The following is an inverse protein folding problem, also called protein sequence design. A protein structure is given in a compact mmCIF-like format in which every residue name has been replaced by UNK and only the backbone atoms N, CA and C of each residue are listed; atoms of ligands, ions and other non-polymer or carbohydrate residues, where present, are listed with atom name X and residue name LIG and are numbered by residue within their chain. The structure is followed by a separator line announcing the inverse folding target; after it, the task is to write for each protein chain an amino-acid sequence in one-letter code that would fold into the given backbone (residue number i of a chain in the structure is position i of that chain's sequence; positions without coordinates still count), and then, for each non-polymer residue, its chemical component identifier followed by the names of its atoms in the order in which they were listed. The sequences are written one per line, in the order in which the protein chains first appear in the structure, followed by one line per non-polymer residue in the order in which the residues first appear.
data_IF_918496574139
#
_entry.id   IF_918496574139
#
_cell.length_a   1.000
_cell.length_b   1.000
_cell.length_c   1.000
_cell.angle_alpha   90.00
_cell.angle_beta   90.00
_cell.angle_gamma   90.00
#
_symmetry.space_group_name_H-M   'P 1'
#
loop_
_entity.id
_entity.type
_entity.pdbx_description
1 polymer ?
#
# COMPACT_ATOMS: atom_id res chain seq x y z
N UNK A 1 -6.28 103.90 -19.21
CA UNK A 1 -5.08 103.51 -18.75
C UNK A 1 -4.92 102.18 -18.16
N UNK A 2 -4.25 101.37 -19.27
CA UNK A 2 -3.79 99.62 -18.57
C UNK A 2 -4.72 98.91 -18.84
N UNK A 3 -4.48 97.18 -19.54
CA UNK A 3 -4.40 97.35 -20.07
C UNK A 3 -4.50 95.14 -20.24
N UNK A 4 -4.57 94.79 -21.68
CA UNK A 4 -5.44 92.90 -21.06
C UNK A 4 -3.65 91.92 -21.54
N UNK A 5 -4.06 91.10 -21.04
CA UNK A 5 -3.25 90.02 -21.07
C UNK A 5 -2.36 89.68 -20.27
N UNK A 6 -2.56 88.40 -19.93
CA UNK A 6 -1.44 87.44 -19.20
C UNK A 6 -2.20 85.76 -18.68
N UNK A 7 -2.16 84.85 -19.59
CA UNK A 7 -2.91 83.46 -19.22
C UNK A 7 -1.93 83.01 -18.42
N UNK A 8 -1.48 82.66 -17.29
CA UNK A 8 -0.98 81.89 -15.73
C UNK A 8 -1.08 80.44 -16.60
N UNK A 9 -0.74 79.51 -16.90
CA UNK A 9 -1.04 77.70 -17.40
C UNK A 9 -0.80 77.47 -15.89
N UNK A 10 -1.71 76.67 -15.05
CA UNK A 10 -1.61 76.06 -13.85
C UNK A 10 -1.31 74.85 -14.52
N UNK A 11 -0.15 74.35 -14.33
CA UNK A 11 0.40 73.03 -14.92
C UNK A 11 -0.58 71.82 -13.49
N UNK A 12 -1.09 71.10 -14.31
CA UNK A 12 -1.65 69.91 -13.44
C UNK A 12 -0.25 68.77 -12.88
N UNK A 13 -0.64 68.60 -11.78
CA UNK A 13 0.55 67.26 -11.22
C UNK A 13 0.55 66.17 -11.89
N UNK A 14 1.68 65.96 -12.05
CA UNK A 14 2.08 64.53 -12.91
C UNK A 14 1.47 63.81 -12.00
N UNK A 15 0.60 62.76 -12.60
CA UNK A 15 -0.38 61.70 -12.07
C UNK A 15 0.70 60.85 -12.23
N UNK A 16 0.87 60.12 -10.99
CA UNK A 16 2.03 59.05 -10.71
C UNK A 16 1.63 57.63 -11.15
N UNK A 17 2.00 57.36 -12.25
CA UNK A 17 1.67 56.20 -13.13
C UNK A 17 2.13 55.18 -12.25
N UNK A 18 1.14 54.41 -12.21
CA UNK A 18 1.07 52.99 -11.16
C UNK A 18 1.86 52.66 -11.33
N UNK A 19 3.08 52.25 -9.97
CA UNK A 19 4.25 51.39 -10.68
C UNK A 19 3.49 49.92 -10.47
N UNK A 20 3.70 49.08 -11.29
CA UNK A 20 2.83 48.17 -11.95
C UNK A 20 3.58 47.29 -10.56
N UNK A 21 3.35 46.59 -9.72
CA UNK A 21 3.77 45.35 -8.62
C UNK A 21 4.29 44.45 -9.77
N UNK A 22 5.68 44.37 -9.69
CA UNK A 22 6.54 43.36 -10.26
C UNK A 22 5.29 41.94 -10.47
N UNK A 23 5.69 41.45 -12.05
CA UNK A 23 4.41 39.74 -12.16
C UNK A 23 5.26 38.85 -11.08
N UNK A 24 4.25 38.75 -10.57
CA UNK A 24 4.57 37.50 -9.03
C UNK A 24 5.66 36.38 -10.13
N UNK A 25 6.69 36.27 -10.11
CA UNK A 25 7.55 35.42 -10.54
C UNK A 25 6.88 33.80 -10.58
N UNK A 26 6.20 33.09 -11.60
CA UNK A 26 5.46 31.63 -11.74
C UNK A 26 6.44 30.44 -11.07
N UNK A 27 7.32 30.59 -10.59
CA UNK A 27 8.61 29.71 -10.37
C UNK A 27 8.13 28.79 -9.14
N UNK A 28 6.81 28.47 -8.69
CA UNK A 28 6.32 27.37 -8.08
C UNK A 28 6.93 26.52 -8.38
N UNK A 29 8.15 25.16 -8.62
CA UNK A 29 8.30 24.12 -8.58
C UNK A 29 7.43 23.52 -9.08
N UNK A 30 7.24 23.10 -10.11
CA UNK A 30 5.70 22.19 -10.43
C UNK A 30 5.72 20.95 -10.59
N UNK A 31 7.22 20.46 -10.09
CA UNK A 31 7.57 18.92 -10.44
C UNK A 31 7.82 18.82 -8.68
N UNK A 32 7.69 19.60 -8.07
CA UNK A 32 7.83 19.48 -6.51
C UNK A 32 6.91 18.08 -6.05
N UNK A 33 5.81 18.44 -6.45
CA UNK A 33 4.53 17.37 -5.98
C UNK A 33 4.37 16.38 -6.56
N UNK A 34 5.11 15.82 -7.59
CA UNK A 34 5.29 14.96 -8.36
C UNK A 34 6.75 14.25 -7.61
N UNK A 35 7.82 14.52 -7.82
CA UNK A 35 8.73 14.19 -6.96
C UNK A 35 8.72 13.45 -5.75
N UNK A 36 7.68 14.28 -4.62
CA UNK A 36 7.12 14.08 -3.27
C UNK A 36 6.62 12.86 -3.42
N UNK A 37 5.76 12.77 -4.43
CA UNK A 37 4.13 11.64 -4.55
C UNK A 37 5.56 10.33 -4.99
N UNK A 38 6.56 10.25 -5.36
CA UNK A 38 6.82 9.19 -6.38
C UNK A 38 7.96 8.92 -5.09
N UNK A 39 8.51 10.17 -4.51
CA UNK A 39 9.34 9.13 -3.01
C UNK A 39 8.64 8.53 -2.01
N UNK A 40 6.64 9.14 -1.58
CA UNK A 40 5.71 8.38 -1.15
C UNK A 40 5.88 7.14 -1.51
N UNK A 41 5.21 6.95 -3.13
CA UNK A 41 5.30 5.71 -3.42
C UNK A 41 6.19 4.32 -3.36
N UNK A 42 7.18 4.99 -3.37
CA UNK A 42 8.84 4.14 -3.16
C UNK A 42 8.80 3.70 -1.65
N UNK A 43 8.88 4.74 -0.72
CA UNK A 43 8.35 4.29 0.51
C UNK A 43 7.57 3.66 0.73
N UNK A 44 6.64 3.65 -0.19
CA UNK A 44 5.27 2.61 0.28
C UNK A 44 5.51 1.07 -0.38
N UNK A 45 6.38 1.13 -1.46
CA UNK A 45 6.75 -0.59 -2.19
C UNK A 45 7.94 -0.72 -0.86
N UNK A 46 8.72 0.22 -0.53
CA UNK A 46 9.77 -0.51 0.21
C UNK A 46 9.44 -1.33 1.61
N UNK A 47 8.36 -0.81 2.09
CA UNK A 47 7.66 -1.67 3.24
C UNK A 47 7.01 -2.28 3.14
N UNK A 48 6.22 -2.82 1.67
CA UNK A 48 5.34 -3.77 1.67
C UNK A 48 6.31 -5.13 1.42
N UNK A 49 5.27 -6.64 0.83
CA UNK A 49 5.81 -7.95 1.00
C UNK A 49 6.73 -7.69 0.10
N UNK A 50 8.09 -8.83 0.32
CA UNK A 50 8.92 -8.72 -1.16
C UNK A 50 10.18 -8.01 -0.74
N UNK A 51 9.67 -6.76 -0.14
CA UNK A 51 10.97 -5.77 0.75
C UNK A 51 11.36 -5.78 1.96
N UNK A 52 9.80 -5.74 2.57
CA UNK A 52 10.03 -5.88 3.96
C UNK A 52 10.51 -4.60 5.12
N UNK A 53 11.11 -3.39 4.70
CA UNK A 53 11.65 -2.58 5.74
C UNK A 53 10.13 -1.76 6.37
N UNK A 54 9.09 -2.64 6.94
CA UNK A 54 8.04 -2.52 7.83
C UNK A 54 8.20 -1.31 8.53
N UNK A 55 9.85 -0.50 8.91
CA UNK A 55 9.27 0.69 9.46
C UNK A 55 8.88 1.49 8.84
N UNK A 56 9.48 2.20 7.41
CA UNK A 56 8.54 2.77 6.26
C UNK A 56 7.67 3.06 6.74
N UNK A 57 6.23 1.64 6.80
CA UNK A 57 5.30 2.31 6.98
C UNK A 57 4.61 2.96 7.82
N UNK A 58 5.48 3.66 9.00
CA UNK A 58 5.17 4.88 9.46
C UNK A 58 5.03 6.02 9.24
N UNK A 59 5.72 5.95 8.03
CA UNK A 59 6.02 7.59 7.24
C UNK A 59 5.97 7.97 6.37
N UNK A 60 5.76 6.17 4.89
CA UNK A 60 5.50 6.41 3.57
C UNK A 60 4.38 7.00 3.12
N UNK A 61 3.19 7.98 3.35
CA UNK A 61 2.70 8.66 3.36
C UNK A 61 2.64 10.07 3.56
N UNK A 62 3.78 10.37 4.34
CA UNK A 62 4.17 11.45 4.46
C UNK A 62 4.45 12.54 3.52
N UNK A 63 5.40 12.37 2.58
CA UNK A 63 5.69 12.80 1.37
C UNK A 63 4.48 13.30 0.72
N UNK A 64 3.05 12.18 0.35
CA UNK A 64 2.21 12.40 -0.28
C UNK A 64 1.27 13.50 0.73
N UNK A 65 1.04 13.46 1.96
CA UNK A 65 0.59 14.73 2.76
C UNK A 65 1.60 15.84 2.29
N UNK A 66 2.76 16.27 2.05
CA UNK A 66 3.52 17.61 1.59
C UNK A 66 3.32 17.68 0.11
N UNK A 67 2.96 16.53 -0.81
CA UNK A 67 2.21 16.61 -2.54
C UNK A 67 1.45 17.58 -2.65
N UNK A 68 0.26 16.87 -1.86
CA UNK A 68 -1.04 17.65 -1.78
C UNK A 68 -1.18 18.73 -0.98
N UNK A 69 -0.40 19.15 -0.19
CA UNK A 69 -0.43 20.51 0.66
C UNK A 69 0.45 21.67 -0.34
N UNK A 70 1.02 21.30 -1.24
CA UNK A 70 1.80 21.96 -2.19
C UNK A 70 1.28 23.07 -2.66
N UNK A 71 1.63 24.70 -2.41
CA UNK A 71 0.53 25.73 -3.20
C UNK A 71 0.39 25.33 -4.71
N UNK A 72 1.22 24.70 -5.36
CA UNK A 72 0.83 24.38 -7.00
C UNK A 72 -0.13 23.52 -6.92
N UNK A 73 -0.58 22.51 -6.13
CA UNK A 73 -1.91 21.49 -6.28
C UNK A 73 -3.51 22.21 -5.87
N UNK A 74 -3.40 23.10 -6.99
CA UNK A 74 -4.67 24.22 -6.54
C UNK A 74 -5.92 23.47 -7.22
N UNK A 75 -5.64 22.66 -8.38
CA UNK A 75 -6.82 21.53 -8.71
C UNK A 75 -7.39 20.33 -8.82
N UNK A 76 -8.47 19.94 -8.79
CA UNK A 76 -8.78 18.51 -8.51
C UNK A 76 -7.88 17.97 -9.43
N UNK A 77 -7.65 18.12 -10.81
CA UNK A 77 -7.11 17.73 -12.16
C UNK A 77 -5.53 17.43 -11.19
N UNK A 78 -4.94 18.31 -10.68
CA UNK A 78 -4.01 18.15 -10.09
C UNK A 78 -3.09 17.37 -9.34
N UNK A 79 -4.05 17.31 -8.23
CA UNK A 79 -4.17 16.47 -7.08
C UNK A 79 -4.48 15.09 -7.45
N UNK A 80 -5.38 14.27 -8.35
CA UNK A 80 -5.36 13.60 -8.72
C UNK A 80 -4.29 12.95 -9.83
N UNK A 81 -3.78 13.94 -10.59
CA UNK A 81 -2.26 13.62 -10.85
C UNK A 81 -0.93 13.26 -10.02
N UNK A 82 -1.63 14.12 -8.85
CA UNK A 82 -0.07 13.15 -7.62
C UNK A 82 -0.50 12.18 -7.01
N UNK A 83 -1.63 12.01 -6.96
CA UNK A 83 -2.25 10.53 -6.23
C UNK A 83 -2.17 9.67 -7.51
N UNK A 84 -2.36 9.48 -8.87
CA UNK A 84 -2.10 8.10 -9.30
C UNK A 84 -0.62 8.42 -9.89
N UNK A 85 0.64 9.28 -9.19
CA UNK A 85 2.03 9.37 -9.49
C UNK A 85 2.28 8.49 -8.56
N UNK A 86 1.87 8.95 -7.42
CA UNK A 86 2.17 7.99 -6.32
C UNK A 86 1.85 6.69 -5.96
N UNK A 87 0.60 6.05 -6.93
CA UNK A 87 0.11 4.79 -7.13
C UNK A 87 0.80 4.05 -7.89
N UNK A 88 1.34 4.75 -9.24
CA UNK A 88 2.01 4.17 -10.32
C UNK A 88 3.06 3.52 -9.73
N UNK A 89 3.97 4.57 -9.05
CA UNK A 89 5.13 4.29 -8.79
C UNK A 89 5.41 3.31 -7.36
N UNK A 90 4.04 3.27 -6.26
CA UNK A 90 4.35 2.23 -5.19
C UNK A 90 3.71 1.12 -5.76
N UNK A 91 2.89 0.59 -6.77
CA UNK A 91 2.54 -0.83 -7.50
C UNK A 91 3.09 -0.97 -8.54
N UNK A 92 4.15 -0.30 -8.93
CA UNK A 92 4.85 -0.38 -10.06
C UNK A 92 6.13 -1.46 -9.42
N UNK A 93 7.13 -0.78 -8.41
CA UNK A 93 7.93 -1.45 -7.32
C UNK A 93 6.97 -2.55 -6.69
N UNK A 94 5.74 -2.26 -5.96
CA UNK A 94 5.40 -3.66 -5.06
C UNK A 94 4.95 -4.40 -6.17
N UNK A 95 4.32 -4.55 -7.05
CA UNK A 95 4.27 -5.64 -7.86
C UNK A 95 4.96 -5.54 -9.41
N UNK A 96 6.27 -5.57 -9.08
CA UNK A 96 7.31 -5.49 -10.40
C UNK A 96 7.00 -6.71 -10.98
N UNK A 97 6.98 -7.83 -9.87
CA UNK A 97 7.00 -8.97 -10.31
C UNK A 97 5.85 -9.69 -11.27
N UNK A 98 4.85 -8.80 -11.75
CA UNK A 98 3.79 -9.11 -12.51
C UNK A 98 4.32 -8.92 -13.96
N UNK A 99 5.31 -8.28 -13.84
CA UNK A 99 5.91 -8.31 -15.51
C UNK A 99 6.39 -9.66 -16.07
N UNK A 100 7.38 -10.11 -14.83
CA UNK A 100 7.53 -11.31 -15.34
C UNK A 100 6.88 -12.72 -15.41
N UNK A 101 5.86 -12.64 -14.10
CA UNK A 101 4.91 -13.60 -14.06
C UNK A 101 4.22 -13.42 -15.81
N UNK A 102 3.96 -12.59 -16.10
CA UNK A 102 3.25 -12.02 -17.84
C UNK A 102 4.32 -12.61 -18.83
N UNK A 103 5.60 -12.28 -18.73
CA UNK A 103 6.23 -12.81 -19.75
C UNK A 103 6.25 -14.32 -19.65
N UNK A 104 6.32 -15.34 -18.70
CA UNK A 104 6.69 -16.68 -17.84
C UNK A 104 5.21 -16.92 -18.80
N UNK A 105 3.93 -16.66 -18.54
CA UNK A 105 2.91 -17.21 -18.99
C UNK A 105 1.91 -16.98 -20.45
N UNK A 106 2.45 -15.55 -20.85
CA UNK A 106 1.80 -14.82 -21.78
C UNK A 106 2.84 -15.76 -23.17
N UNK A 107 4.71 -16.16 -23.15
CA UNK A 107 5.05 -16.15 -23.90
C UNK A 107 5.67 -14.85 -24.60
N UNK A 108 5.34 -13.90 -24.03
CA UNK A 108 5.48 -12.09 -24.91
C UNK A 108 7.20 -11.84 -23.91
N UNK A 109 8.53 -11.15 -24.95
CA UNK A 109 9.12 -10.77 -24.29
C UNK A 109 8.51 -9.67 -23.16
N UNK A 110 10.11 -9.33 -22.13
CA UNK A 110 9.54 -8.87 -21.23
C UNK A 110 9.16 -7.12 -21.48
N UNK A 111 9.73 -6.70 -22.60
CA UNK A 111 9.08 -5.42 -22.89
C UNK A 111 7.36 -5.61 -22.84
N UNK A 112 7.28 -6.20 -24.19
CA UNK A 112 5.40 -6.28 -24.04
C UNK A 112 4.77 -6.59 -23.16
N UNK A 113 5.60 -7.40 -21.88
CA UNK A 113 5.21 -7.91 -20.46
C UNK A 113 4.78 -6.74 -19.64
N UNK A 114 5.86 -5.88 -19.65
CA UNK A 114 6.12 -4.74 -18.59
C UNK A 114 5.05 -3.65 -19.25
N UNK A 115 4.97 -3.52 -20.51
CA UNK A 115 3.34 -2.99 -21.07
C UNK A 115 2.51 -3.58 -19.94
N UNK A 116 2.27 -4.86 -20.68
CA UNK A 116 1.27 -5.16 -19.95
C UNK A 116 0.71 -4.83 -18.47
N UNK A 117 2.16 -5.04 -17.68
CA UNK A 117 1.72 -4.90 -16.42
C UNK A 117 1.18 -3.52 -16.25
N UNK A 118 2.06 -2.40 -17.15
CA UNK A 118 1.70 -1.47 -17.01
C UNK A 118 0.01 -0.50 -16.93
N UNK A 119 -0.62 -1.33 -17.13
CA UNK A 119 -1.82 -1.54 -17.04
C UNK A 119 -2.56 -1.38 -16.37
N UNK A 120 -1.96 -2.70 -15.16
CA UNK A 120 -2.24 -3.15 -14.10
C UNK A 120 -1.78 -2.06 -12.86
N UNK A 121 -0.28 -1.88 -12.89
CA UNK A 121 -0.22 -0.57 -11.97
C UNK A 121 -0.79 0.73 -12.55
N UNK A 122 -0.91 1.11 -13.36
CA UNK A 122 -1.81 2.63 -13.96
C UNK A 122 -3.36 2.46 -13.46
N UNK A 123 -4.09 0.92 -13.18
CA UNK A 123 -5.55 0.54 -12.69
C UNK A 123 -5.21 0.92 -11.00
N UNK A 124 -4.14 0.39 -10.37
CA UNK A 124 -3.84 0.60 -8.79
C UNK A 124 -3.54 1.79 -8.58
N UNK A 125 -3.31 3.00 -9.59
CA UNK A 125 -2.93 3.78 -9.50
C UNK A 125 -4.57 4.54 -9.70
N UNK A 126 -5.40 4.40 -10.33
CA UNK A 126 -6.42 5.10 -10.05
C UNK A 126 -7.20 4.65 -8.85
N UNK A 127 -6.60 4.15 -8.32
CA UNK A 127 -7.25 3.84 -6.73
C UNK A 127 -6.38 5.00 -5.41
N UNK A 128 -5.19 5.31 -5.90
CA UNK A 128 -4.77 6.67 -5.48
C UNK A 128 -4.72 7.88 -5.82
N UNK A 129 -5.45 7.89 -7.08
CA UNK A 129 -5.82 9.20 -7.42
C UNK A 129 -7.56 9.37 -7.02
N UNK A 130 -8.17 8.42 -6.75
CA UNK A 130 -9.30 8.08 -5.76
C UNK A 130 -8.97 8.81 -4.46
N UNK A 131 -8.23 8.47 -3.88
CA UNK A 131 -7.70 8.65 -2.30
C UNK A 131 -7.08 10.15 -2.52
N UNK A 132 -6.47 10.72 -3.48
CA UNK A 132 -5.97 12.21 -3.61
C UNK A 132 -6.92 13.26 -3.38
N UNK A 133 -8.02 12.90 -4.50
CA UNK A 133 -9.38 13.22 -5.15
C UNK A 133 -9.80 13.72 -3.76
N UNK A 134 -10.81 12.51 -2.60
CA UNK A 134 -10.74 12.39 -1.62
C UNK A 134 -10.07 13.20 -0.28
N UNK A 135 -8.60 13.32 -0.39
CA UNK A 135 -7.54 13.82 0.47
C UNK A 135 -8.18 15.81 -0.20
N UNK A 136 -7.61 15.78 -1.27
CA UNK A 136 -7.97 17.00 -1.89
C UNK A 136 -9.18 18.03 -1.33
N UNK A 137 -10.12 17.52 -1.54
CA UNK A 137 -11.43 17.71 -1.22
C UNK A 137 -11.87 18.06 0.28
N UNK A 138 -11.43 16.69 0.92
CA UNK A 138 -11.51 16.98 2.77
C UNK A 138 -10.61 18.04 2.91
N UNK A 139 -9.24 18.64 2.57
CA UNK A 139 -8.84 19.97 2.77
C UNK A 139 -9.12 21.06 2.90
N UNK A 140 -10.35 21.24 1.24
CA UNK A 140 -11.01 22.10 1.21
C UNK A 140 -11.80 22.97 1.67
N UNK A 141 -12.89 21.38 2.74
CA UNK A 141 -13.58 21.78 3.57
C UNK A 141 -13.35 21.74 5.18
N UNK A 142 -11.73 21.66 5.16
CA UNK A 142 -11.22 22.24 6.89
C UNK A 142 -10.80 21.11 7.24
N UNK A 143 -10.87 19.85 6.70
CA UNK A 143 -10.58 18.69 7.14
C UNK A 143 -8.67 18.65 7.36
N UNK A 144 -8.27 17.80 8.78
CA UNK A 144 -6.84 17.64 7.95
C UNK A 144 -6.43 16.27 7.72
N UNK A 145 -5.88 17.10 6.60
CA UNK A 145 -5.56 15.55 5.72
C UNK A 145 -4.82 14.78 6.21
N UNK A 146 -4.01 14.16 6.72
CA UNK A 146 -3.67 13.39 7.04
C UNK A 146 -4.71 12.84 8.12
N UNK A 147 -5.49 12.84 8.81
CA UNK A 147 -6.33 12.24 10.07
C UNK A 147 -7.70 11.99 8.78
N UNK A 148 -7.75 12.80 7.66
CA UNK A 148 -8.52 12.17 6.63
C UNK A 148 -8.32 10.76 5.90
N UNK A 149 -6.69 10.91 5.76
CA UNK A 149 -6.16 9.63 4.95
C UNK A 149 -6.39 8.04 6.02
N UNK A 150 -6.46 8.45 6.89
CA UNK A 150 -6.95 7.14 7.56
C UNK A 150 -8.01 6.36 7.50
N UNK A 151 -9.06 7.59 7.54
CA UNK A 151 -10.45 7.21 6.85
C UNK A 151 -10.67 6.66 5.12
N UNK A 152 -9.79 7.49 4.77
CA UNK A 152 -9.60 7.17 3.28
C UNK A 152 -9.21 5.80 2.65
N UNK A 153 -8.19 5.88 3.32
CA UNK A 153 -6.97 4.82 2.84
C UNK A 153 -8.15 2.75 3.23
N UNK A 154 -8.60 3.31 4.57
CA UNK A 154 -8.91 2.33 5.13
C UNK A 154 -10.68 1.74 4.25
N UNK A 155 -11.27 3.00 3.75
CA UNK A 155 -12.60 2.41 2.97
C UNK A 155 -12.24 2.19 1.48
N UNK A 156 -11.00 2.62 1.03
CA UNK A 156 -10.96 2.76 -0.28
C UNK A 156 -10.63 0.90 -0.65
N UNK A 157 -9.19 0.53 0.57
CA UNK A 157 -8.95 -0.85 0.55
C UNK A 157 -10.14 -1.61 0.36
N UNK A 158 -11.17 -1.33 1.40
CA UNK A 158 -12.29 -2.59 1.68
C UNK A 158 -13.45 -2.46 0.39
N UNK A 159 -13.24 -1.14 -0.01
CA UNK A 159 -14.55 -1.09 -0.98
C UNK A 159 -14.19 -0.86 -2.90
N UNK A 160 -12.83 -0.39 -3.12
CA UNK A 160 -12.57 0.04 -4.32
C UNK A 160 -12.56 -1.36 -4.59
N UNK A 161 -12.96 -1.66 -6.21
CA UNK A 161 -12.89 -2.97 -6.78
C UNK A 161 -11.51 -3.20 -6.87
N UNK A 162 -10.74 -4.51 -6.72
CA UNK A 162 -8.69 -4.55 -7.19
C UNK A 162 -9.34 -5.81 -7.46
N UNK A 163 -8.45 -6.26 -8.11
CA UNK A 163 -8.29 -8.04 -8.92
C UNK A 163 -7.78 -8.57 -7.64
N UNK A 164 -6.44 -8.10 -7.27
CA UNK A 164 -6.41 -8.39 -5.98
C UNK A 164 -6.14 -7.67 -4.82
N UNK A 165 -7.18 -8.13 -3.83
CA UNK A 165 -7.55 -7.06 -2.75
C UNK A 165 -5.89 -7.03 -2.02
N UNK A 166 -5.18 -6.10 -1.47
CA UNK A 166 -4.43 -5.41 -1.04
C UNK A 166 -4.82 -4.62 0.35
N UNK A 167 -4.18 -4.87 1.38
CA UNK A 167 -4.61 -4.12 2.47
C UNK A 167 -2.92 -3.29 3.22
N UNK A 168 -3.14 -2.16 3.35
CA UNK A 168 -1.59 -1.48 4.21
C UNK A 168 -1.18 -1.97 5.56
N UNK A 169 -1.74 -2.75 6.43
CA UNK A 169 -1.18 -4.11 6.94
C UNK A 169 -0.70 -5.18 6.58
N UNK A 170 -0.40 -5.39 5.57
CA UNK A 170 0.16 -6.50 4.89
C UNK A 170 2.12 -6.14 5.12
N UNK A 171 2.28 -4.54 4.86
CA UNK A 171 3.56 -4.16 5.59
C UNK A 171 3.85 -4.39 6.77
N UNK A 172 3.49 -5.26 7.74
CA UNK A 172 3.68 -6.13 8.57
C UNK A 172 3.69 -7.65 8.84
N UNK A 173 4.01 -8.16 7.71
CA UNK A 173 3.20 -9.54 7.44
C UNK A 173 4.64 -10.69 8.33
N UNK A 174 5.34 -9.81 8.60
CA UNK A 174 6.18 -10.60 9.42
C UNK A 174 6.80 -9.93 10.83
N UNK A 175 5.73 -9.02 11.07
CA UNK A 175 6.06 -8.76 12.88
C UNK A 175 4.84 -9.48 13.24
N UNK A 176 5.11 -10.91 13.85
CA UNK A 176 3.96 -11.61 14.51
C UNK A 176 3.30 -11.17 15.20
N UNK A 177 3.95 -10.46 16.48
CA UNK A 177 2.95 -9.80 17.31
C UNK A 177 2.19 -8.75 17.21
N UNK A 178 2.66 -7.60 16.05
CA UNK A 178 2.08 -6.25 15.48
C UNK A 178 0.49 -7.05 14.54
N UNK A 179 1.06 -7.91 14.04
CA UNK A 179 -0.01 -8.93 12.96
C UNK A 179 -1.28 -9.39 14.29
N UNK A 180 -1.15 -9.91 15.25
CA UNK A 180 -1.76 -10.96 15.71
C UNK A 180 -3.37 -9.59 16.03
N UNK A 181 -3.36 -8.71 15.67
CA UNK A 181 -4.38 -7.61 15.86
C UNK A 181 -5.29 -8.35 14.83
N UNK A 182 -4.97 -8.50 13.59
CA UNK A 182 -5.93 -8.82 12.57
C UNK A 182 -6.51 -9.99 13.27
N UNK A 183 -7.12 -10.70 13.64
CA UNK A 183 -8.40 -11.48 14.78
C UNK A 183 -8.83 -10.26 15.41
N UNK A 184 -8.78 -9.47 15.62
CA UNK A 184 -9.77 -8.28 16.14
C UNK A 184 -10.70 -7.23 15.01
N UNK A 185 -9.94 -6.90 13.80
CA UNK A 185 -9.99 -6.04 12.81
C UNK A 185 -9.79 -6.14 11.50
N UNK A 186 -9.45 -7.55 11.52
CA UNK A 186 -8.27 -8.36 9.72
C UNK A 186 -7.05 -6.89 9.67
N UNK A 187 -6.86 -7.19 8.58
CA UNK A 187 -5.54 -6.30 8.38
C UNK A 187 -5.53 -4.65 8.15
N UNK A 188 -6.92 -4.90 8.09
CA UNK A 188 -7.15 -3.24 8.07
C UNK A 188 -6.76 -2.18 9.05
N UNK A 189 -7.13 -2.85 10.38
CA UNK A 189 -6.96 -2.79 11.68
C UNK A 189 -5.02 -2.66 12.10
N UNK A 190 -4.69 -3.98 11.54
CA UNK A 190 -3.28 -3.17 11.71
C UNK A 190 -2.44 -2.24 10.63
N UNK A 191 -3.10 -2.07 9.24
CA UNK A 191 -2.76 -1.01 8.73
C UNK A 191 -2.78 0.31 9.59
N UNK A 192 -4.38 0.49 10.29
CA UNK A 192 -4.38 1.67 10.87
C UNK A 192 -3.96 1.90 11.72
N UNK A 193 -3.02 1.33 12.62
CA UNK A 193 -2.06 1.21 13.49
C UNK A 193 -1.16 2.51 12.76
N UNK A 194 -0.78 1.32 12.28
CA UNK A 194 0.45 2.57 11.58
C UNK A 194 0.14 4.35 10.66
N UNK A 195 -0.99 3.99 10.13
CA UNK A 195 -1.51 5.26 9.29
C UNK A 195 -2.09 6.37 10.77
N UNK A 196 -2.25 5.78 11.55
CA UNK A 196 -2.74 6.68 12.91
C UNK A 196 -1.45 7.53 13.25
N UNK A 197 -0.37 6.58 13.56
CA UNK A 197 0.86 7.32 13.55
C UNK A 197 1.30 8.53 12.66
N UNK A 198 1.51 8.13 11.14
CA UNK A 198 1.39 9.10 10.68
C UNK A 198 0.43 10.33 10.31
N UNK A 199 -0.73 10.18 10.64
CA UNK A 199 -1.81 11.60 10.98
C UNK A 199 -0.89 11.94 12.20
N UNK A 200 -0.79 11.54 13.18
CA UNK A 200 -0.30 12.47 14.15
C UNK A 200 1.53 12.91 14.02
N UNK A 201 1.94 12.73 13.32
CA UNK A 201 3.56 12.94 12.74
C UNK A 201 3.37 13.72 11.76
N UNK A 202 2.71 13.63 11.31
CA UNK A 202 2.60 14.76 10.13
C UNK A 202 2.35 16.13 10.24
N UNK A 203 1.61 17.00 11.51
CA UNK A 203 1.55 18.42 11.47
C UNK A 203 3.25 18.61 12.57
N UNK A 204 3.48 17.77 12.87
CA UNK A 204 5.36 18.01 13.96
C UNK A 204 6.15 18.09 12.64
N UNK A 205 6.15 16.85 11.42
CA UNK A 205 6.81 17.18 11.01
C UNK A 205 7.22 18.50 9.62
N UNK A 206 5.81 18.52 9.69
CA UNK A 206 5.12 20.14 8.99
C UNK A 206 5.90 21.25 9.71
N UNK A 207 5.48 21.57 11.13
CA UNK A 207 6.02 22.69 11.56
C UNK A 207 7.87 22.82 11.55
N UNK A 208 8.30 21.27 11.48
CA UNK A 208 9.84 20.81 11.60
C UNK A 208 10.17 21.65 9.97
N UNK A 209 9.91 21.02 9.18
CA UNK A 209 9.98 21.61 7.95
C UNK A 209 10.07 23.27 7.58
N UNK A 210 8.71 23.33 7.77
CA UNK A 210 8.34 24.94 7.68
C UNK A 210 8.76 25.86 9.09
N UNK A 211 9.79 25.37 9.70
CA UNK A 211 10.51 25.93 11.10
C UNK A 211 9.88 26.66 11.79
N UNK A 212 8.26 26.25 11.92
CA UNK A 212 7.59 26.88 12.93
C UNK A 212 7.58 26.15 14.28
N UNK A 213 6.83 27.18 15.37
CA UNK A 213 6.81 26.16 16.55
C UNK A 213 6.20 24.29 16.17
N UNK A 214 6.39 23.81 17.40
CA UNK A 214 5.79 22.62 17.44
C UNK A 214 4.46 22.51 17.92
N UNK A 215 3.67 21.93 17.23
CA UNK A 215 1.98 22.60 17.74
C UNK A 215 1.97 21.36 19.01
N UNK A 216 2.10 21.75 19.88
CA UNK A 216 2.13 20.37 21.33
C UNK A 216 0.84 19.97 21.39
N UNK A 217 -0.45 20.38 20.66
CA UNK A 217 -1.59 19.84 20.41
C UNK A 217 -1.94 18.45 20.10
N UNK A 218 -0.32 17.88 19.01
CA UNK A 218 -0.48 17.25 17.94
C UNK A 218 0.65 15.59 18.95
N UNK A 219 1.39 16.25 20.17
CA UNK A 219 2.20 15.37 20.98
C UNK A 219 0.70 14.22 21.54
N UNK A 220 -0.25 14.62 21.72
CA UNK A 220 -1.32 14.13 22.99
C UNK A 220 -1.58 12.83 22.00
N UNK A 221 -2.24 13.24 20.47
CA UNK A 221 -2.07 12.20 19.20
C UNK A 221 -1.47 10.98 19.03
N UNK A 222 0.08 11.94 19.13
CA UNK A 222 1.17 11.03 18.86
C UNK A 222 1.41 10.01 19.87
N UNK A 223 1.72 10.29 21.04
CA UNK A 223 1.73 8.98 22.04
C UNK A 223 0.71 8.40 22.13
N UNK A 224 -0.59 8.83 22.08
CA UNK A 224 -1.84 8.01 21.82
C UNK A 224 -1.24 6.69 20.95
N UNK A 225 -1.35 7.00 19.58
CA UNK A 225 -1.20 6.31 18.63
C UNK A 225 0.30 5.70 18.73
N UNK A 226 1.13 5.53 19.31
CA UNK A 226 2.22 5.14 19.81
C UNK A 226 2.01 4.18 20.69
N UNK A 227 1.50 4.56 21.55
CA UNK A 227 0.44 4.15 22.56
C UNK A 227 -0.32 2.26 21.87
N UNK A 228 -0.72 3.00 21.37
CA UNK A 228 -1.79 1.65 20.41
C UNK A 228 -0.66 0.74 19.51
N UNK A 229 0.10 1.31 19.17
CA UNK A 229 0.91 0.36 18.61
C UNK A 229 1.30 -0.65 19.31
N UNK A 230 2.17 -0.14 20.74
CA UNK A 230 2.60 -0.58 21.83
C UNK A 230 1.80 -1.81 22.57
N UNK A 231 0.32 -1.44 22.67
CA UNK A 231 -0.96 -2.21 23.43
C UNK A 231 -0.91 -3.58 22.08
N UNK A 232 -0.81 -3.43 20.44
CA UNK A 232 -1.11 -4.20 19.81
C UNK A 232 0.25 -5.43 19.63
N UNK A 233 1.26 -4.81 19.81
CA UNK A 233 2.42 -5.54 20.20
C UNK A 233 2.07 -6.52 21.32
N UNK A 234 1.80 -5.73 22.79
CA UNK A 234 1.73 -6.37 23.57
C UNK A 234 0.45 -7.69 23.77
N UNK A 235 -0.41 -7.35 23.43
CA UNK A 235 -1.64 -7.96 23.21
C UNK A 235 -1.27 -9.05 21.94
N UNK A 236 -0.24 -9.08 21.10
CA UNK A 236 -0.14 -10.20 20.07
C UNK A 236 1.09 -11.05 20.62
N UNK A 237 2.26 -10.61 21.85
CA UNK A 237 2.56 -11.60 22.84
C UNK A 237 2.20 -12.59 23.26
N UNK A 238 0.90 -11.94 23.87
CA UNK A 238 0.17 -12.65 24.72
C UNK A 238 -0.44 -13.87 23.83
N UNK A 239 -1.22 -13.53 22.61
CA UNK A 239 -1.85 -14.38 21.90
C UNK A 239 -0.77 -15.48 21.27
N UNK A 240 0.17 -14.93 21.11
CA UNK A 240 1.17 -15.99 20.30
C UNK A 240 1.31 -17.06 21.96
N UNK A 241 1.91 -16.37 22.80
CA UNK A 241 1.71 -17.56 23.90
C UNK A 241 0.67 -18.51 24.55
N UNK A 242 -0.34 -17.34 24.09
CA UNK A 242 -1.46 -18.49 24.67
C UNK A 242 -1.72 -19.46 23.24
N UNK A 243 -1.72 -19.76 22.34
CA UNK A 243 -1.62 -20.44 20.76
C UNK A 243 -0.36 -21.38 20.81
N UNK A 244 0.95 -21.07 21.56
CA UNK A 244 1.22 -21.90 21.61
C UNK A 244 1.41 -22.76 22.80
N UNK A 245 1.07 -22.35 23.68
CA UNK A 245 0.76 -23.15 25.06
C UNK A 245 -0.75 -24.22 24.89
N UNK A 246 -1.95 -23.81 24.05
CA UNK A 246 -2.43 -24.38 23.37
C UNK A 246 -2.06 -25.61 22.12
N UNK A 247 -1.10 -24.89 21.21
CA UNK A 247 -0.52 -26.15 20.52
C UNK A 247 0.32 -27.22 21.05
N UNK A 248 0.71 -27.16 22.20
CA UNK A 248 1.67 -27.84 23.12
C UNK A 248 1.05 -28.77 23.67
N UNK A 249 -0.50 -28.70 23.95
CA UNK A 249 -1.40 -29.76 24.75
C UNK A 249 -2.23 -30.66 23.48
N UNK A 250 -2.19 -29.86 22.27
CA UNK A 250 -2.37 -30.51 21.46
C UNK A 250 -2.66 -32.01 20.86
N UNK A 251 -3.28 -32.44 20.48
CA UNK A 251 -3.34 -33.87 20.00
C UNK A 251 -2.55 -33.39 18.42
N UNK A 252 -1.45 -34.34 18.06
CA UNK A 252 -0.47 -34.12 17.35
C UNK A 252 -0.64 -35.14 16.10
N UNK A 253 -0.90 -34.43 14.63
CA UNK A 253 -1.00 -35.61 13.96
C UNK A 253 0.71 -35.43 12.57
N UNK A 254 1.24 -36.98 12.86
CA UNK A 254 2.67 -36.96 11.29
C UNK A 254 1.71 -36.73 10.09
N UNK A 255 2.14 -35.45 9.92
CA UNK A 255 1.59 -35.05 8.22
C UNK A 255 2.96 -35.24 6.78
N UNK A 256 2.83 -35.81 6.06
CA UNK A 256 3.23 -35.94 4.83
C UNK A 256 2.90 -35.21 3.73
N UNK A 257 4.07 -34.12 3.23
CA UNK A 257 3.11 -32.86 2.20
C UNK A 257 4.51 -33.87 0.84
N UNK A 258 3.53 -33.57 -0.05
CA UNK A 258 3.96 -34.62 -1.35
C UNK A 258 4.30 -33.41 -2.49
N UNK A 259 4.91 -32.84 -2.95
CA UNK A 259 5.49 -31.99 -3.88
C UNK A 259 5.92 -32.09 -5.38
N UNK A 260 5.48 -32.63 -6.28
CA UNK A 260 6.04 -33.23 -7.31
C UNK A 260 6.61 -32.50 -7.95
N UNK A 261 7.02 -31.12 -7.69
CA UNK A 261 8.04 -30.00 -8.24
C UNK A 261 8.13 -29.66 -9.69
N UNK A 262 6.74 -29.70 -10.02
CA UNK A 262 6.61 -29.68 -11.79
C UNK A 262 6.04 -28.12 -11.60
N UNK A 263 6.01 -27.64 -12.82
CA UNK A 263 6.17 -26.32 -13.17
C UNK A 263 4.17 -26.24 -14.02
N UNK A 264 3.86 -24.88 -14.04
CA UNK A 264 2.69 -25.06 -14.17
C UNK A 264 2.26 -25.22 -15.77
N UNK A 265 2.67 -25.31 -16.75
CA UNK A 265 3.12 -25.64 -18.41
C UNK A 265 3.11 -27.30 -18.31
N UNK A 266 4.14 -27.76 -17.64
CA UNK A 266 4.60 -29.25 -17.28
C UNK A 266 3.29 -29.86 -16.87
N UNK A 267 2.76 -29.36 -15.84
CA UNK A 267 1.55 -30.02 -15.17
C UNK A 267 0.11 -30.30 -16.09
N UNK A 268 0.29 -29.09 -16.89
CA UNK A 268 -1.55 -29.15 -18.05
C UNK A 268 -0.40 -30.35 -19.11
N UNK A 269 0.60 -30.36 -19.60
CA UNK A 269 1.12 -30.88 -20.78
C UNK A 269 1.06 -32.56 -20.17
N UNK A 270 1.64 -32.48 -19.31
CA UNK A 270 1.90 -33.88 -18.38
C UNK A 270 0.86 -34.07 -17.40
N UNK A 271 -0.45 -34.47 -17.17
CA UNK A 271 -1.17 -34.35 -15.81
C UNK A 271 -0.63 -35.40 -15.51
N UNK A 272 -0.85 -36.85 -16.34
CA UNK A 272 -0.60 -37.99 -15.82
C UNK A 272 0.53 -38.27 -15.12
N UNK A 273 1.66 -37.85 -15.47
CA UNK A 273 3.47 -37.57 -14.64
C UNK A 273 2.78 -36.89 -13.48
N UNK A 274 2.51 -35.95 -13.30
CA UNK A 274 2.15 -34.96 -11.68
C UNK A 274 1.14 -36.17 -11.10
N UNK A 275 0.19 -36.76 -11.36
CA UNK A 275 -0.33 -37.92 -10.84
C UNK A 275 0.45 -38.55 -10.19
N UNK A 276 1.49 -39.51 -11.17
CA UNK A 276 1.93 -40.35 -10.98
C UNK A 276 3.01 -40.17 -9.87
N UNK A 277 4.14 -39.20 -10.35
CA UNK A 277 4.54 -38.76 -9.32
C UNK A 277 4.18 -38.41 -7.88
N UNK A 278 3.11 -38.06 -7.25
CA UNK A 278 2.70 -37.94 -6.07
C UNK A 278 1.96 -38.96 -5.62
N UNK A 279 1.44 -39.82 -6.31
CA UNK A 279 1.65 -41.17 -6.07
C UNK A 279 3.02 -41.92 -5.41
N UNK A 280 3.99 -42.03 -6.31
CA UNK A 280 5.41 -42.36 -5.93
C UNK A 280 5.60 -41.99 -4.92
N UNK A 281 5.78 -40.38 -4.72
CA UNK A 281 6.35 -39.77 -3.27
C UNK A 281 5.12 -40.08 -2.13
N UNK A 282 4.11 -40.10 -2.08
CA UNK A 282 3.43 -40.95 -1.65
C UNK A 282 3.68 -41.76 -0.42
N UNK A 283 3.75 -43.02 -1.68
CA UNK A 283 3.81 -44.50 -1.10
C UNK A 283 5.48 -43.85 -0.63
N UNK A 284 6.58 -43.67 -1.17
CA UNK A 284 7.87 -43.31 -0.88
C UNK A 284 8.22 -42.67 0.56
N UNK A 285 7.19 -41.37 0.77
CA UNK A 285 7.22 -41.29 2.14
C UNK A 285 6.64 -42.05 3.29
N UNK A 286 5.57 -42.74 2.80
CA UNK A 286 4.52 -43.58 3.21
C UNK A 286 5.56 -44.29 4.31
N UNK A 287 6.14 -45.41 2.73
CA UNK A 287 6.65 -46.27 3.29
C UNK A 287 8.09 -46.34 4.49
N UNK A 288 9.11 -45.07 3.99
CA UNK A 288 10.49 -44.59 5.02
C UNK A 288 9.47 -44.00 5.96
N UNK A 289 8.67 -43.56 5.87
CA UNK A 289 8.20 -43.34 7.85
C UNK A 289 7.38 -44.40 8.65
N UNK A 290 7.10 -45.02 7.74
CA UNK A 290 6.43 -46.85 8.64
C UNK A 290 7.79 -47.26 8.96
N UNK A 291 9.21 -47.64 7.67
CA UNK A 291 10.54 -47.97 8.15
C UNK A 291 11.11 -47.34 9.60
N UNK A 292 10.72 -46.18 9.89
CA UNK A 292 11.18 -45.18 11.12
C UNK A 292 10.67 -45.88 12.15
N UNK A 293 9.43 -46.51 12.18
CA UNK A 293 8.16 -46.94 13.30
C UNK A 293 7.37 -45.58 13.57
N UNK A 294 7.81 -44.42 12.95
CA UNK A 294 6.52 -43.05 13.00
C UNK A 294 6.10 -43.46 11.75
N UNK A 295 4.98 -43.69 11.87
CA UNK A 295 3.69 -43.93 10.31
C UNK A 295 2.87 -42.46 10.20
N UNK A 296 2.49 -42.06 9.22
CA UNK A 296 1.96 -40.96 8.95
C UNK A 296 0.26 -40.87 8.93
N UNK A 297 0.28 -40.20 9.46
CA UNK A 297 -1.11 -39.78 9.93
C UNK A 297 -2.28 -39.05 8.75
N UNK A 298 -1.77 -38.77 7.77
CA UNK A 298 -1.79 -37.79 6.46
C UNK A 298 -0.68 -37.09 5.54
N UNK A 299 -1.59 -37.66 4.54
CA UNK A 299 -0.55 -37.11 3.41
C UNK A 299 -1.68 -35.82 2.69
N UNK A 300 -0.79 -35.22 2.00
CA UNK A 300 -1.43 -33.12 1.80
C UNK A 300 -0.79 -33.40 0.68
N UNK A 301 -1.49 -33.35 -0.61
CA UNK A 301 -1.35 -32.62 -2.09
C UNK A 301 -1.43 -31.83 -2.28
N UNK A 302 -0.61 -30.76 -3.00
CA UNK A 302 -0.49 -29.45 -3.11
C UNK A 302 -1.43 -29.35 -4.46
N UNK A 303 -2.67 -28.03 -4.51
CA UNK A 303 -3.08 -27.87 -5.18
C UNK A 303 -3.00 -28.10 -6.95
N UNK A 304 -3.63 -28.56 -7.91
CA UNK A 304 -3.62 -29.07 -9.49
C UNK A 304 -2.77 -30.43 -9.44
N UNK A 305 -2.98 -31.20 -8.06
CA UNK A 305 -2.49 -32.58 -8.28
C UNK A 305 -2.90 -33.86 -8.50
N UNK A 306 -4.15 -33.67 -8.95
CA UNK A 306 -5.04 -34.24 -9.60
C UNK A 306 -5.90 -33.05 -10.62
N UNK A 307 -6.08 -33.65 -12.14
CA UNK A 307 -6.23 -32.81 -12.81
C UNK A 307 -7.45 -33.38 -13.73
N UNK A 308 -8.40 -34.41 -13.51
CA UNK A 308 -9.42 -34.91 -13.93
C UNK A 308 -10.87 -34.75 -13.15
N UNK A 309 -11.65 -34.74 -13.24
CA UNK A 309 -12.78 -34.97 -13.12
C UNK A 309 -12.95 -35.94 -11.98
N UNK A 310 -13.13 -35.86 -10.99
CA UNK A 310 -13.77 -37.61 -9.78
C UNK A 310 -15.33 -37.45 -10.66
N UNK A 311 -15.38 -38.95 -10.73
CA UNK A 311 -16.83 -39.33 -11.15
C UNK A 311 -17.29 -39.09 -9.97
N UNK A 312 -18.59 -38.77 -10.29
CA UNK A 312 -19.90 -38.38 -9.48
C UNK A 312 -19.80 -39.61 -8.28
N UNK A 313 -19.47 -39.32 -6.66
CA UNK A 313 -19.73 -40.82 -6.22
C UNK A 313 -20.78 -41.17 -5.44
N UNK A 314 -21.03 -42.51 -7.08
CA UNK A 314 -22.01 -42.60 -6.32
C UNK A 314 -23.33 -43.15 -4.83
N UNK A 315 -22.18 -43.27 -3.67
CA UNK A 315 -22.63 -43.30 -2.41
C UNK A 315 -22.68 -42.29 -1.68
N UNK A 316 -22.16 -41.13 -2.16
CA UNK A 316 -22.81 -39.86 -1.42
C UNK A 316 -23.97 -39.66 -1.31
N UNK A 317 -25.14 -39.91 -1.88
CA UNK A 317 -26.11 -40.03 -1.89
C UNK A 317 -26.83 -40.27 -0.31
N UNK A 318 -26.27 -39.98 0.58
CA UNK A 318 -27.23 -40.17 2.05
C UNK A 318 -27.03 -39.08 2.55
#
# INVERSE_FOLDING_TARGET
MTDPTTSSDEGAPPTREGAAAPPETPTSRGYVPFALAALSGTLHFLSFCGFGIWPLAFVCFLPLFFALSHPSVRTARRAAAVGFTHGFVAYAGGYHWMAKMLEVFSGFNLGIASLLASFFWAYLGLLQLVLALGLWRAKRNGYPIAWAAVAFILALEQWFPTLFPSHFGYAFFDQTWLMQAADLGGPGLVGALALLVQAALFPLVRARVERAPVPRAALGPLLASVGLVGLSAAYGAYRVHEVDARAARAETLHVGIVQAAMGVFEKHLYPARGHRLHLEGSRALESAQRALGDPLDLIVWPDSAYLWTLPANADLGR
#
